data_IF_385111633443
#
_entry.id   IF_385111633443
#
_cell.length_a   1.000
_cell.length_b   1.000
_cell.length_c   1.000
_cell.angle_alpha   90.00
_cell.angle_beta   90.00
_cell.angle_gamma   90.00
#
_symmetry.space_group_name_H-M   'P 1'
#
loop_
_entity.id
_entity.type
_entity.pdbx_description
1 polymer ?
#
# COMPACT_ATOMS: atom_id res chain seq x y z
N UNK A 1 8.42 0.80 14.31
CA UNK A 1 7.36 1.85 14.46
C UNK A 1 7.88 3.63 14.20
N UNK A 2 9.06 3.70 13.38
CA UNK A 2 9.49 4.62 13.08
C UNK A 2 10.22 5.18 11.77
N UNK A 3 9.36 4.62 11.04
CA UNK A 3 9.43 4.68 9.52
C UNK A 3 8.10 5.52 9.09
N UNK A 4 6.78 4.78 9.73
CA UNK A 4 5.46 5.17 9.12
C UNK A 4 5.18 6.88 8.96
N UNK A 5 5.49 7.21 10.65
CA UNK A 5 5.25 9.14 10.16
C UNK A 5 6.33 9.63 9.74
N UNK A 6 7.46 9.30 9.13
CA UNK A 6 8.17 10.42 7.94
C UNK A 6 7.37 10.29 6.53
N UNK A 7 7.44 9.07 6.05
CA UNK A 7 6.71 8.42 5.28
C UNK A 7 5.42 9.03 4.71
N UNK A 8 4.44 9.05 5.87
CA UNK A 8 3.32 9.92 5.87
C UNK A 8 3.10 11.02 5.49
N UNK A 9 4.21 12.44 6.10
CA UNK A 9 4.47 13.24 5.83
C UNK A 9 5.02 13.39 4.76
N UNK A 10 6.13 12.82 4.26
CA UNK A 10 6.59 13.13 2.43
C UNK A 10 5.49 12.82 1.62
N UNK A 11 4.49 11.85 2.19
CA UNK A 11 3.60 11.34 1.19
C UNK A 11 2.18 12.27 1.36
N UNK A 12 2.04 13.22 2.22
CA UNK A 12 1.09 13.79 2.65
C UNK A 12 1.93 15.39 1.22
N UNK A 13 3.15 15.71 1.92
CA UNK A 13 3.66 16.82 0.98
C UNK A 13 3.68 16.60 -0.57
N UNK A 14 4.14 15.58 -0.75
CA UNK A 14 3.91 15.37 -2.37
C UNK A 14 2.79 15.31 -2.96
N UNK A 15 1.37 15.21 -2.20
CA UNK A 15 0.12 15.35 -2.42
C UNK A 15 -0.53 16.44 -2.38
N UNK A 16 0.05 17.39 -1.31
CA UNK A 16 -0.48 18.81 -1.14
C UNK A 16 0.17 19.42 -2.15
N UNK A 17 1.56 19.43 -2.73
CA UNK A 17 2.46 19.98 -3.84
C UNK A 17 1.53 19.64 -5.51
N UNK A 18 0.83 18.25 -5.42
CA UNK A 18 0.47 18.34 -6.85
C UNK A 18 -0.86 18.41 -6.96
N UNK A 19 -1.69 18.51 -5.75
CA UNK A 19 -3.60 18.45 -6.41
C UNK A 19 -3.66 19.74 -4.93
N UNK A 20 -3.04 20.15 -3.95
CA UNK A 20 -3.39 20.97 -2.98
C UNK A 20 -3.90 20.52 -1.91
N UNK A 21 -3.89 20.91 -1.11
CA UNK A 21 -3.89 21.12 0.68
C UNK A 21 -5.59 19.53 0.40
N UNK A 22 -5.86 18.75 0.10
CA UNK A 22 -6.69 17.86 0.34
C UNK A 22 -7.28 16.93 1.13
N UNK A 23 -7.74 16.83 2.68
CA UNK A 23 -7.53 15.95 3.05
C UNK A 23 -8.14 14.53 2.81
N UNK A 24 -9.03 14.54 2.08
CA UNK A 24 -9.65 13.64 1.23
C UNK A 24 -8.70 12.84 0.28
N UNK A 25 -7.79 13.52 -0.21
CA UNK A 25 -6.86 12.85 -0.95
C UNK A 25 -5.55 12.02 -0.31
N UNK A 26 -5.56 12.47 1.43
CA UNK A 26 -4.50 11.40 2.59
C UNK A 26 -5.24 10.40 2.85
N UNK A 27 -6.85 10.40 3.00
CA UNK A 27 -6.95 8.82 3.29
C UNK A 27 -7.48 7.81 1.91
N UNK A 28 -7.45 8.32 1.12
CA UNK A 28 -7.51 7.69 -0.25
C UNK A 28 -6.38 6.91 -0.52
N UNK A 29 -5.46 7.33 -0.47
CA UNK A 29 -4.11 7.22 -1.19
C UNK A 29 -3.79 5.79 -0.37
N UNK A 30 -3.40 6.11 1.26
CA UNK A 30 -2.74 4.82 1.71
C UNK A 30 -3.77 3.80 1.52
N UNK A 31 -5.68 3.92 1.64
CA UNK A 31 -6.59 3.05 1.68
C UNK A 31 -6.43 2.60 0.30
N UNK A 32 -6.13 2.96 -0.93
CA UNK A 32 -5.65 2.51 -2.29
C UNK A 32 -4.63 1.47 -2.26
N UNK A 33 -3.58 2.19 -1.56
CA UNK A 33 -2.45 1.28 -1.42
C UNK A 33 -2.40 0.15 -0.83
N UNK A 34 -2.80 0.28 0.35
CA UNK A 34 -3.31 -1.10 1.74
C UNK A 34 -3.51 -2.07 0.82
N UNK A 35 -4.98 -2.10 -0.11
CA UNK A 35 -5.70 -2.70 -0.61
C UNK A 35 -4.49 -3.32 -1.85
N UNK A 36 -3.95 -2.63 -2.74
CA UNK A 36 -3.08 -3.16 -3.25
C UNK A 36 -2.36 -4.27 -3.32
N UNK A 37 -1.39 -3.86 -1.95
CA UNK A 37 -1.06 -4.87 -1.16
C UNK A 37 -1.74 -6.09 -0.74
N UNK A 38 -2.74 -6.09 -0.31
CA UNK A 38 -3.60 -7.54 -0.19
C UNK A 38 -3.58 -8.27 -1.91
N UNK A 39 -4.57 -7.66 -2.67
CA UNK A 39 -4.57 -8.79 -3.78
C UNK A 39 -2.77 -8.77 -4.14
N UNK A 40 -1.61 -8.06 -4.39
CA UNK A 40 -0.89 -8.84 -4.69
C UNK A 40 -0.14 -10.18 -3.41
N UNK A 41 -0.31 -9.49 -2.44
CA UNK A 41 0.17 -10.40 -1.06
C UNK A 41 -0.56 -12.15 -1.32
N UNK A 42 -2.00 -11.77 -1.65
CA UNK A 42 -3.33 -13.15 -2.32
C UNK A 42 -2.67 -13.71 -3.03
N UNK A 43 -2.43 -13.33 -4.37
CA UNK A 43 -1.83 -13.73 -5.29
C UNK A 43 -0.19 -14.27 -5.05
N UNK A 44 0.67 -13.75 -4.35
CA UNK A 44 1.35 -14.72 -3.84
C UNK A 44 1.60 -15.43 -2.83
N UNK A 45 0.75 -15.47 -2.32
CA UNK A 45 0.89 -16.60 -1.50
C UNK A 45 0.09 -17.48 -1.97
N UNK A 46 -1.12 -17.37 -2.76
CA UNK A 46 -2.00 -18.35 -3.72
C UNK A 46 -0.70 -18.66 -4.88
N UNK A 47 0.17 -17.87 -5.61
CA UNK A 47 1.17 -18.55 -6.57
C UNK A 47 1.96 -19.36 -6.02
N UNK A 48 2.29 -19.24 -4.96
CA UNK A 48 3.34 -20.15 -4.02
C UNK A 48 2.86 -21.14 -3.34
N UNK A 49 1.28 -21.43 -3.12
CA UNK A 49 0.77 -22.18 -2.65
C UNK A 49 0.60 -23.64 -3.79
N UNK A 50 0.42 -23.04 -5.18
CA UNK A 50 0.08 -23.80 -6.14
C UNK A 50 1.53 -24.33 -7.13
N UNK A 51 2.50 -23.85 -6.45
CA UNK A 51 4.35 -24.57 -6.88
C UNK A 51 4.03 -25.69 -6.77
N UNK A 52 4.62 -26.56 -7.40
CA UNK A 52 4.45 -27.91 -6.77
C UNK A 52 5.54 -28.62 -6.07
N UNK A 53 6.08 -27.44 -4.74
CA UNK A 53 7.18 -27.76 -4.58
C UNK A 53 6.46 -28.34 -2.85
N UNK A 54 5.46 -27.84 -2.56
CA UNK A 54 5.03 -28.25 -1.40
C UNK A 54 3.42 -29.10 -1.49
N UNK A 55 3.46 -30.68 -1.80
CA UNK A 55 2.27 -31.29 -2.10
C UNK A 55 1.45 -31.12 -1.17
N UNK A 56 0.19 -30.81 -0.97
CA UNK A 56 -0.96 -31.33 0.28
C UNK A 56 -0.96 -32.32 0.92
#
# INVERSE_FOLDING_TARGET
>A
GLGATPTAMVNMQTITNHYGPSHVAFIVVPLVGAFFVDIINALAIKGFLLLPFFPS
#
